data_IF_837843274909
#
_entry.id   IF_837843274909
#
_cell.length_a   1.000
_cell.length_b   1.000
_cell.length_c   1.000
_cell.angle_alpha   90.00
_cell.angle_beta   90.00
_cell.angle_gamma   90.00
#
_symmetry.space_group_name_H-M   'P 1'
#
loop_
_entity.id
_entity.type
_entity.pdbx_description
1 polymer ?
#
# COMPACT_ATOMS: atom_id res chain seq x y z
N UNK A 1 27.18 9.49 -3.84
CA UNK A 1 27.28 7.95 -3.29
C UNK A 1 26.71 7.24 -2.39
N UNK A 2 26.33 8.28 -1.78
CA UNK A 2 25.27 8.09 -0.24
C UNK A 2 23.93 7.69 -0.85
N UNK A 3 23.19 8.31 -1.49
CA UNK A 3 22.13 7.74 -2.42
C UNK A 3 21.85 6.39 -2.89
N UNK A 4 23.27 6.01 -3.34
CA UNK A 4 23.28 4.31 -3.77
C UNK A 4 23.49 3.27 -2.69
N UNK A 5 24.16 3.93 -1.54
CA UNK A 5 24.49 3.17 -0.38
C UNK A 5 23.24 2.73 0.49
N UNK A 6 22.45 3.83 0.65
CA UNK A 6 20.95 3.61 0.96
C UNK A 6 20.27 2.76 0.20
N UNK A 7 20.17 2.31 -1.08
CA UNK A 7 19.46 1.52 -1.63
C UNK A 7 20.28 0.26 -0.99
N UNK A 8 21.22 0.59 -1.28
CA UNK A 8 22.48 -1.04 -1.19
C UNK A 8 22.21 -2.01 0.29
N UNK A 9 22.18 -0.48 1.43
CA UNK A 9 22.06 -1.13 2.47
C UNK A 9 20.64 -1.19 3.39
N UNK A 10 19.88 -0.83 2.51
CA UNK A 10 17.76 -0.76 2.99
C UNK A 10 17.92 -2.79 2.96
N UNK A 11 17.11 -2.49 3.98
CA UNK A 11 16.00 -3.41 4.10
C UNK A 11 14.78 -3.54 4.99
N UNK A 12 13.99 -4.23 4.94
CA UNK A 12 12.83 -4.23 5.39
C UNK A 12 12.25 -4.91 6.93
N UNK A 13 12.43 -4.12 7.99
CA UNK A 13 12.01 -4.78 9.25
C UNK A 13 10.78 -5.42 9.52
N UNK A 14 10.34 -6.55 10.33
CA UNK A 14 9.58 -7.01 10.70
C UNK A 14 8.04 -5.85 11.17
N UNK A 15 9.55 -4.69 12.04
CA UNK A 15 8.06 -4.40 13.24
C UNK A 15 9.21 -2.67 13.33
N UNK A 16 8.38 -1.63 13.02
CA UNK A 16 8.63 -0.30 12.88
C UNK A 16 8.44 0.37 14.44
N UNK A 17 8.81 1.44 14.84
CA UNK A 17 8.54 1.75 16.19
C UNK A 17 8.58 3.42 15.62
N UNK A 18 7.83 4.36 16.49
CA UNK A 18 7.72 5.71 16.34
C UNK A 18 9.24 6.31 17.26
N UNK A 19 9.62 7.67 16.13
CA UNK A 19 9.00 8.69 15.45
C UNK A 19 8.87 8.09 14.36
N UNK A 20 7.21 8.28 13.58
CA UNK A 20 7.04 8.08 12.14
C UNK A 20 7.42 9.73 11.10
N UNK A 21 7.88 9.80 9.86
CA UNK A 21 8.00 11.11 9.54
C UNK A 21 7.22 11.95 9.85
N UNK A 22 7.39 13.88 9.88
CA UNK A 22 6.47 14.57 9.90
C UNK A 22 5.63 14.99 8.72
N UNK A 23 4.45 15.94 9.16
CA UNK A 23 3.57 15.73 8.13
C UNK A 23 4.86 16.92 6.50
N UNK A 24 5.37 17.49 7.14
CA UNK A 24 6.47 18.02 6.53
C UNK A 24 7.22 17.07 5.34
N UNK A 25 7.69 15.97 6.35
CA UNK A 25 8.22 15.29 5.65
C UNK A 25 7.76 14.43 4.39
N UNK A 26 6.53 13.71 4.89
CA UNK A 26 5.80 13.27 4.47
C UNK A 26 4.74 13.65 3.11
N UNK A 27 5.33 15.47 2.78
CA UNK A 27 4.71 16.03 1.49
C UNK A 27 5.91 15.82 0.96
N UNK A 28 6.70 15.55 1.61
CA UNK A 28 8.27 15.34 0.34
C UNK A 28 7.81 14.23 -0.09
N UNK A 29 7.97 13.50 0.71
CA UNK A 29 8.07 11.42 0.34
C UNK A 29 6.96 12.13 -0.71
N UNK A 30 5.73 12.03 -0.74
CA UNK A 30 4.44 12.42 -1.41
C UNK A 30 4.83 12.79 -2.87
N UNK A 31 5.30 14.16 -2.74
CA UNK A 31 5.72 14.66 -4.17
C UNK A 31 7.12 13.98 -4.93
N UNK A 32 7.82 13.29 -4.34
CA UNK A 32 9.16 12.35 -4.37
C UNK A 32 7.99 11.13 -5.20
N UNK A 33 7.47 10.37 -4.29
CA UNK A 33 6.73 9.08 -4.93
C UNK A 33 5.91 9.46 -6.77
N UNK A 34 5.33 11.22 -6.42
CA UNK A 34 4.61 11.11 -7.82
C UNK A 34 5.68 11.75 -9.33
N UNK A 35 6.65 11.53 -8.49
CA UNK A 35 7.34 11.63 -9.69
C UNK A 35 7.93 10.36 -10.52
N UNK A 36 7.32 9.39 -9.82
CA UNK A 36 6.99 7.88 -10.44
C UNK A 36 6.69 7.59 -12.13
N UNK A 37 6.72 7.33 -12.95
CA UNK A 37 6.64 7.28 -14.15
C UNK A 37 5.09 6.61 -13.89
N UNK A 38 4.09 7.26 -15.13
CA UNK A 38 2.59 6.87 -15.31
C UNK A 38 2.65 6.90 -16.64
N UNK A 39 1.36 5.85 -17.28
CA UNK A 39 0.97 5.90 -18.25
C UNK A 39 -0.01 7.35 -18.69
N UNK A 40 0.19 8.06 -19.81
CA UNK A 40 -0.37 9.05 -20.41
C UNK A 40 -0.27 9.99 -19.41
N UNK A 41 0.77 10.51 -18.36
CA UNK A 41 0.19 11.29 -17.22
C UNK A 41 -1.23 11.64 -16.30
N UNK A 42 -1.89 10.29 -16.94
CA UNK A 42 -2.95 9.71 -16.11
C UNK A 42 -3.00 10.34 -14.35
N UNK A 43 -1.77 10.55 -13.68
CA UNK A 43 -1.54 10.49 -12.17
C UNK A 43 -1.95 9.65 -11.42
N UNK A 44 -2.43 8.36 -11.84
CA UNK A 44 -3.46 7.69 -10.93
C UNK A 44 -3.50 7.49 -9.36
N UNK A 45 -2.74 7.74 -8.77
CA UNK A 45 -1.95 7.25 -7.34
C UNK A 45 -2.92 8.32 -6.60
N UNK A 46 -2.67 7.64 -5.76
CA UNK A 46 -3.65 8.33 -4.08
C UNK A 46 -2.97 7.42 -3.12
N UNK A 47 -2.61 8.11 -2.19
CA UNK A 47 -2.20 7.82 -0.96
C UNK A 47 -3.19 8.10 0.06
N UNK A 48 -3.80 6.55 0.96
CA UNK A 48 -3.95 6.59 2.08
C UNK A 48 -3.25 6.89 3.49
N UNK A 49 -2.46 7.72 4.10
CA UNK A 49 -2.01 7.43 5.19
C UNK A 49 -3.10 7.06 6.54
N UNK A 50 -2.39 6.35 6.94
CA UNK A 50 -2.97 5.76 8.61
C UNK A 50 -2.42 5.79 9.84
N UNK A 51 -3.03 5.68 10.39
CA UNK A 51 -2.29 6.51 11.69
C UNK A 51 -2.88 6.47 13.30
N UNK A 52 -2.83 6.15 14.32
CA UNK A 52 -3.85 6.13 15.60
C UNK A 52 -4.57 5.17 15.10
N UNK A 53 -5.84 5.68 15.84
CA UNK A 53 -7.20 5.46 15.64
C UNK A 53 -7.48 4.25 13.91
N UNK A 54 -7.12 4.66 13.32
CA UNK A 54 -7.13 4.94 11.65
C UNK A 54 -6.41 3.25 11.41
N UNK A 55 -5.20 2.43 12.56
CA UNK A 55 -4.97 1.33 12.74
C UNK A 55 -5.96 0.13 13.63
N UNK A 56 -6.50 0.85 14.31
CA UNK A 56 -7.71 0.04 14.96
C UNK A 56 -8.41 -0.38 13.80
N UNK A 57 -9.15 0.66 13.07
CA UNK A 57 -10.47 0.48 11.42
C UNK A 57 -9.40 -0.40 11.17
N UNK A 58 -8.31 -0.71 10.57
CA UNK A 58 -7.54 -1.34 9.80
C UNK A 58 -7.66 -2.71 9.94
N UNK A 59 -7.27 -2.64 11.48
CA UNK A 59 -6.94 -4.27 12.26
C UNK A 59 -8.50 -5.09 11.85
N UNK A 60 -9.50 -4.42 12.03
CA UNK A 60 -11.07 -4.61 11.84
C UNK A 60 -11.06 -5.04 10.92
N UNK A 61 -10.92 -4.25 9.21
CA UNK A 61 -10.95 -4.80 8.34
C UNK A 61 -10.07 -5.95 7.87
N UNK A 62 -8.90 -6.24 8.41
CA UNK A 62 -8.40 -7.55 8.08
C UNK A 62 -8.60 -8.76 8.80
N UNK A 63 -9.01 -8.60 10.17
CA UNK A 63 -9.42 -10.05 10.99
C UNK A 63 -11.00 -9.95 9.94
N UNK A 64 -12.02 -9.33 9.91
CA UNK A 64 -13.08 -9.40 9.24
C UNK A 64 -12.85 -10.19 7.65
N UNK A 65 -12.25 -9.27 6.65
CA UNK A 65 -11.72 -10.28 5.68
C UNK A 65 -11.22 -11.61 5.47
N UNK A 66 -10.29 -11.88 6.78
CA UNK A 66 -9.74 -13.38 7.49
C UNK A 66 -10.42 -14.28 7.60
N UNK A 67 -11.84 -13.75 8.43
CA UNK A 67 -12.72 -14.37 8.67
C UNK A 67 -14.12 -15.19 7.81
N UNK A 68 -13.77 -13.65 6.81
CA UNK A 68 -14.95 -14.33 5.79
C UNK A 68 -14.24 -14.72 4.52
N UNK A 69 -13.14 -14.58 4.06
CA UNK A 69 -12.52 -15.11 2.80
C UNK A 69 -11.67 -15.89 2.38
N UNK A 70 -10.97 -16.71 3.98
CA UNK A 70 -9.91 -17.11 4.00
C UNK A 70 -10.29 -18.86 4.11
N UNK A 71 -11.53 -19.16 4.40
CA UNK A 71 -12.08 -20.42 4.69
C UNK A 71 -12.13 -20.75 6.20
N UNK A 72 -11.53 -22.23 6.44
CA UNK A 72 -11.37 -22.67 7.39
C UNK A 72 -9.67 -22.33 8.57
N UNK A 73 -9.71 -20.89 8.71
CA UNK A 73 -8.89 -20.15 9.30
C UNK A 73 -8.97 -20.37 10.61
N UNK A 74 -7.65 -20.99 10.61
CA UNK A 74 -7.09 -21.13 12.81
C UNK A 74 -7.80 -19.34 13.50
N UNK A 75 -7.77 -19.78 14.63
CA UNK A 75 -7.97 -18.48 15.35
C UNK A 75 -6.22 -17.62 15.83
N UNK A 76 -5.55 -18.26 15.79
CA UNK A 76 -3.98 -18.37 15.85
C UNK A 76 -3.53 -16.82 14.34
N UNK A 77 -3.97 -17.85 13.57
CA UNK A 77 -3.65 -16.74 11.98
C UNK A 77 -4.76 -15.53 11.83
N UNK A 78 -5.87 -15.80 12.25
CA UNK A 78 -6.89 -14.78 12.64
C UNK A 78 -6.05 -13.42 13.71
N UNK A 79 -5.52 -13.89 14.65
CA UNK A 79 -4.89 -13.11 15.33
C UNK A 79 -3.84 -12.59 14.56
N UNK A 80 -2.94 -13.33 14.07
CA UNK A 80 -1.96 -12.71 13.23
C UNK A 80 -2.36 -11.49 12.08
N UNK A 81 -3.83 -11.66 11.36
CA UNK A 81 -4.23 -11.15 10.78
C UNK A 81 -4.80 -9.14 11.22
N UNK A 82 -5.48 -9.42 12.85
CA UNK A 82 -5.78 -8.93 13.68
C UNK A 82 -4.54 -7.75 14.16
N UNK A 83 -3.30 -8.02 14.49
CA UNK A 83 -1.90 -7.76 14.70
C UNK A 83 -1.76 -6.75 13.25
N UNK A 84 -1.60 -7.15 12.30
CA UNK A 84 -0.96 -6.73 11.21
C UNK A 84 -0.34 -5.50 11.19
N UNK A 85 -1.84 -4.24 11.29
CA UNK A 85 -1.50 -3.08 11.09
C UNK A 85 -0.49 -2.68 12.11
N UNK A 86 -0.46 -2.99 13.09
CA UNK A 86 0.39 -2.75 14.61
C UNK A 86 1.81 -2.94 14.38
N UNK A 87 2.95 -3.48 13.02
CA UNK A 87 3.54 -3.35 13.17
C UNK A 87 4.54 -2.26 12.98
N UNK A 88 3.73 -1.07 12.26
CA UNK A 88 4.36 0.20 12.09
C UNK A 88 3.08 1.18 12.83
N UNK A 89 3.72 2.41 13.19
CA UNK A 89 2.92 3.33 14.20
C UNK A 89 2.17 4.41 12.33
N UNK A 90 2.66 3.98 11.59
CA UNK A 90 2.36 4.58 10.09
C UNK A 90 2.00 3.54 9.38
N UNK A 91 0.98 3.40 8.61
CA UNK A 91 1.01 2.81 7.17
C UNK A 91 0.40 3.83 5.85
N UNK A 92 1.08 3.46 4.98
CA UNK A 92 0.62 4.87 3.91
C UNK A 92 0.05 3.13 2.92
N UNK A 93 -0.84 3.38 2.34
CA UNK A 93 -2.46 2.72 1.53
C UNK A 93 -1.67 3.54 0.09
N UNK A 94 -0.75 2.56 -1.25
CA UNK A 94 -0.71 3.20 -2.35
C UNK A 94 -2.61 2.69 -3.23
N UNK A 95 -2.98 3.25 -3.64
CA UNK A 95 -4.16 3.27 -4.50
C UNK A 95 -4.00 3.72 -5.88
N UNK A 96 -4.12 2.75 -6.80
CA UNK A 96 -3.89 2.93 -8.20
C UNK A 96 -4.51 2.79 -9.09
N UNK A 97 -5.46 4.02 -9.79
CA UNK A 97 -6.12 3.58 -10.94
C UNK A 97 -5.80 2.88 -11.98
N UNK A 98 -4.54 3.13 -12.43
CA UNK A 98 -4.19 2.92 -13.64
C UNK A 98 -4.43 0.77 -13.97
N UNK A 99 -4.34 -0.04 -13.29
CA UNK A 99 -4.85 -1.01 -13.42
C UNK A 99 -5.97 -1.49 -13.83
N UNK A 100 -7.05 -0.80 -13.27
CA UNK A 100 -8.79 -0.45 -13.86
C UNK A 100 -8.73 0.11 -15.66
N UNK A 101 -7.81 1.30 -15.57
CA UNK A 101 -8.00 2.01 -16.90
C UNK A 101 -6.86 1.27 -17.75
N UNK A 102 -5.74 0.76 -17.69
CA UNK A 102 -5.28 0.03 -18.46
C UNK A 102 -6.09 -1.81 -18.58
N UNK A 103 -6.56 -2.28 -18.09
CA UNK A 103 -7.84 -3.41 -18.01
C UNK A 103 -8.69 -3.08 -19.33
N UNK A 104 -9.46 -1.80 -18.73
CA UNK A 104 -10.56 -1.22 -19.85
C UNK A 104 -9.35 -1.09 -21.19
N UNK A 105 -8.47 -0.35 -21.07
CA UNK A 105 -7.90 0.09 -22.66
C UNK A 105 -7.26 -1.02 -23.05
N UNK A 106 -6.80 -2.07 -22.80
CA UNK A 106 -6.20 -3.11 -23.07
C UNK A 106 -7.53 -3.95 -23.75
N UNK A 107 -8.38 -4.19 -22.97
CA UNK A 107 -9.75 -4.77 -23.21
C UNK A 107 -10.64 -4.22 -24.56
N UNK A 108 -10.53 -2.78 -24.80
CA UNK A 108 -10.32 -1.99 -25.97
C UNK A 108 -9.97 -2.40 -26.75
N UNK A 109 -8.28 -2.35 -26.67
CA UNK A 109 -7.74 -2.70 -27.90
C UNK A 109 -7.06 -3.86 -28.29
N UNK A 110 -6.85 -4.65 -26.93
CA UNK A 110 -7.02 -6.71 -27.66
C UNK A 110 -7.92 -7.24 -27.76
N UNK A 111 -9.37 -6.44 -27.29
CA UNK A 111 -10.68 -7.40 -28.03
C UNK A 111 -10.97 -7.20 -29.19
N UNK A 112 -10.61 -6.16 -29.77
CA UNK A 112 -10.58 -5.71 -31.49
C UNK A 112 -9.71 -6.17 -32.25
N UNK A 113 -8.84 -6.34 -31.59
CA UNK A 113 -7.64 -7.83 -32.47
C UNK A 113 -7.89 -8.66 -32.34
N UNK A 114 -8.74 -9.32 -31.44
CA UNK A 114 -8.96 -10.82 -31.43
C UNK A 114 -10.37 -11.20 -31.79
N UNK A 115 -11.36 -10.07 -32.07
CA UNK A 115 -12.64 -10.56 -32.92
C UNK A 115 -12.57 -10.41 -34.28
#
# INVERSE_FOLDING_TARGET
>A
MKEIDNILTRNSPLQLCEPYPSDEQMDIIYKAALRAPDHAWLRPSRFLQVTGDGLDKLSKIFYQYAKENMGDISEDKLIKYKKAPFRAPMIIILISATLILNAIVAGLFYGWIWL
#
